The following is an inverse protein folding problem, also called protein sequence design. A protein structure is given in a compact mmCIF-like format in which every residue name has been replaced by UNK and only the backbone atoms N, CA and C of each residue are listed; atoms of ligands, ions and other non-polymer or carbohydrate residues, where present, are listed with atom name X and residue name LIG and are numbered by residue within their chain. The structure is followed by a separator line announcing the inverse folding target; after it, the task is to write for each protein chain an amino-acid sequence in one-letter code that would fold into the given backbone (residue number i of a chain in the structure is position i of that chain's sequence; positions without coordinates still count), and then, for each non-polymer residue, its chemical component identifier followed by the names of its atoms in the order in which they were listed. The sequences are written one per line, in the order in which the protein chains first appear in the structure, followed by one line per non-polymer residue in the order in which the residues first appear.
data_IF_783749252278
#
_entry.id   IF_783749252278
#
_cell.length_a   1.000
_cell.length_b   1.000
_cell.length_c   1.000
_cell.angle_alpha   90.00
_cell.angle_beta   90.00
_cell.angle_gamma   90.00
#
_symmetry.space_group_name_H-M   'P 1'
#
loop_
_entity.id
_entity.type
_entity.pdbx_description
1 polymer ?
#
# COMPACT_ATOMS: atom_id res chain seq x y z
N UNK A 1 8.13 28.62 9.59
CA UNK A 1 8.91 27.48 9.54
C UNK A 1 8.01 26.61 8.63
N UNK A 2 8.90 25.93 7.60
CA UNK A 2 8.35 25.40 6.27
C UNK A 2 9.26 23.62 7.18
N UNK A 3 8.52 22.64 7.59
CA UNK A 3 8.51 21.77 7.88
C UNK A 3 8.65 20.55 7.20
N UNK A 4 10.08 20.25 6.29
CA UNK A 4 10.14 19.21 5.48
C UNK A 4 9.80 18.05 5.65
N UNK A 5 8.94 17.76 5.81
CA UNK A 5 8.52 15.76 5.80
C UNK A 5 9.93 15.29 4.75
N UNK A 6 10.71 14.65 5.23
CA UNK A 6 11.46 14.07 4.43
C UNK A 6 11.39 12.16 4.97
N UNK A 7 10.93 11.30 3.80
CA UNK A 7 11.65 9.89 3.90
C UNK A 7 12.44 9.77 3.80
N UNK A 8 12.93 8.44 4.07
CA UNK A 8 13.98 7.85 4.06
C UNK A 8 13.93 6.03 4.39
N UNK A 9 14.21 5.68 3.24
CA UNK A 9 13.97 4.47 3.04
C UNK A 9 14.67 3.55 3.85
N UNK A 10 14.44 2.90 4.73
CA UNK A 10 15.01 1.48 5.91
C UNK A 10 14.92 0.22 5.30
N UNK A 11 14.00 -0.19 4.78
CA UNK A 11 13.70 -1.93 4.48
C UNK A 11 12.75 -2.09 3.57
N UNK A 12 13.07 -3.36 3.19
CA UNK A 12 11.58 -4.04 2.17
C UNK A 12 12.15 -5.71 2.67
N UNK A 13 11.01 -5.73 3.02
CA UNK A 13 10.27 -7.16 3.48
C UNK A 13 9.61 -8.29 2.89
N UNK A 14 9.83 -9.65 2.16
CA UNK A 14 8.83 -9.94 1.56
C UNK A 14 8.61 -10.75 2.63
N UNK A 15 7.18 -10.95 2.62
CA UNK A 15 5.89 -11.95 3.31
C UNK A 15 5.65 -13.19 2.90
N UNK A 16 6.63 -14.31 2.50
CA UNK A 16 5.95 -15.67 1.74
C UNK A 16 6.30 -15.54 0.68
N UNK A 17 6.53 -16.09 -0.13
CA UNK A 17 6.17 -16.15 -1.90
C UNK A 17 5.21 -15.34 -2.70
N UNK A 18 4.40 -14.93 -1.49
CA UNK A 18 2.95 -14.54 -2.44
C UNK A 18 2.67 -13.10 -2.08
N UNK A 19 3.69 -12.19 -2.22
CA UNK A 19 3.57 -11.22 -3.06
C UNK A 19 3.21 -9.83 -2.23
N UNK A 20 3.26 -10.07 -1.16
CA UNK A 20 3.63 -9.12 0.05
C UNK A 20 4.80 -8.12 0.38
N UNK A 21 4.59 -7.05 -0.05
CA UNK A 21 5.89 -6.13 0.12
C UNK A 21 5.65 -5.01 1.29
N UNK A 22 6.60 -5.38 2.50
CA UNK A 22 6.63 -4.24 3.57
C UNK A 22 7.76 -3.22 3.08
N UNK A 23 7.57 -2.13 2.74
CA UNK A 23 8.69 -1.17 2.68
C UNK A 23 8.43 -0.23 3.86
N UNK A 24 9.75 -0.06 4.91
CA UNK A 24 9.74 0.94 6.13
C UNK A 24 10.36 2.14 5.49
N UNK A 25 9.70 3.03 6.26
CA UNK A 25 10.45 4.15 5.86
C UNK A 25 10.50 5.56 7.39
N UNK A 26 11.64 5.69 7.33
CA UNK A 26 11.64 6.92 8.61
C UNK A 26 10.89 8.35 7.84
N UNK A 27 10.67 8.95 8.94
CA UNK A 27 9.87 10.54 8.50
C UNK A 27 10.19 11.25 9.50
N UNK A 28 10.92 12.25 9.09
CA UNK A 28 11.74 12.94 10.09
C UNK A 28 10.46 14.51 10.49
N UNK A 29 10.08 14.98 11.32
CA UNK A 29 9.54 15.56 12.33
C UNK A 29 7.37 15.00 12.06
N UNK A 30 7.45 13.89 12.14
CA UNK A 30 5.93 13.68 11.84
C UNK A 30 5.25 14.15 13.17
N UNK A 31 4.24 14.86 12.34
CA UNK A 31 3.17 16.16 13.67
C UNK A 31 2.44 15.06 14.29
N UNK A 32 1.63 15.32 15.43
CA UNK A 32 0.99 14.37 16.31
C UNK A 32 -0.29 13.42 15.28
N UNK A 33 -0.69 14.11 14.22
CA UNK A 33 -1.60 13.40 13.60
C UNK A 33 -0.91 13.24 11.78
N UNK A 34 -0.97 12.47 11.47
CA UNK A 34 -0.89 11.90 9.68
C UNK A 34 -2.27 12.90 9.50
N UNK A 35 -1.77 13.63 8.36
CA UNK A 35 -2.42 14.45 7.78
C UNK A 35 -2.55 14.58 6.42
N UNK A 36 -3.48 14.83 5.52
CA UNK A 36 -3.58 15.29 3.97
C UNK A 36 -2.17 15.55 3.64
N UNK A 37 -1.76 16.11 4.11
CA UNK A 37 -0.19 16.49 3.74
C UNK A 37 0.71 15.79 3.57
N UNK A 38 0.86 15.45 4.73
CA UNK A 38 1.83 13.79 4.68
C UNK A 38 1.90 12.51 3.86
N UNK A 39 0.04 12.10 3.60
CA UNK A 39 0.12 11.30 2.24
C UNK A 39 0.08 12.45 1.24
N UNK A 40 -0.13 13.45 0.91
CA UNK A 40 0.05 14.04 -0.56
C UNK A 40 1.97 14.58 -0.77
N UNK A 41 2.55 14.30 -0.02
CA UNK A 41 4.19 14.11 0.31
C UNK A 41 4.38 12.62 -0.27
N UNK A 42 3.58 11.68 0.49
CA UNK A 42 3.47 10.34 0.25
C UNK A 42 3.98 10.04 -1.08
N UNK A 43 2.36 10.51 -1.73
CA UNK A 43 1.81 10.15 -3.27
C UNK A 43 3.09 10.90 -4.16
N UNK A 44 3.32 11.76 -3.74
CA UNK A 44 4.66 12.91 -4.83
C UNK A 44 6.05 12.61 -4.68
N UNK A 45 5.96 10.97 -3.41
CA UNK A 45 7.30 11.02 -3.46
C UNK A 45 8.05 9.27 -4.43
N UNK A 46 8.78 9.28 -4.45
CA UNK A 46 9.63 7.95 -5.68
C UNK A 46 8.95 7.16 -4.46
N UNK A 47 8.80 6.63 -3.07
CA UNK A 47 8.13 5.86 -2.47
C UNK A 47 6.83 5.44 -3.39
N UNK A 48 6.36 5.78 -3.61
CA UNK A 48 4.58 5.51 -4.12
C UNK A 48 5.00 5.33 -5.36
N UNK A 49 5.81 6.35 -5.68
CA UNK A 49 6.34 5.92 -7.32
C UNK A 49 7.35 4.86 -8.00
N UNK A 50 7.94 4.72 -7.19
CA UNK A 50 8.86 3.80 -7.62
C UNK A 50 8.87 2.26 -6.81
N UNK A 51 9.26 2.94 -5.43
CA UNK A 51 9.93 2.02 -4.28
C UNK A 51 9.07 0.49 -3.95
N UNK A 52 7.78 0.98 -3.95
CA UNK A 52 6.10 0.46 -3.44
C UNK A 52 5.82 -0.75 -4.40
N UNK A 53 6.56 -0.69 -6.20
CA UNK A 53 6.49 -1.25 -6.93
C UNK A 53 6.93 -2.71 -6.99
N UNK A 54 6.01 -4.18 -7.42
CA UNK A 54 6.30 -4.97 -7.90
C UNK A 54 8.12 -4.99 -8.40
N UNK A 55 8.77 -5.97 -8.13
CA UNK A 55 10.23 -5.96 -8.55
C UNK A 55 10.01 -6.11 -9.82
N UNK A 56 9.05 -7.44 -10.11
CA UNK A 56 9.37 -7.28 -11.74
C UNK A 56 8.93 -6.12 -12.67
N UNK A 57 8.44 -5.13 -12.21
CA UNK A 57 8.15 -4.64 -12.86
C UNK A 57 9.37 -3.04 -12.67
N UNK A 58 9.73 -3.21 -11.37
CA UNK A 58 11.32 -2.43 -11.26
C UNK A 58 12.16 -2.77 -12.10
N UNK A 59 12.43 -4.28 -12.51
CA UNK A 59 13.74 -4.87 -13.27
C UNK A 59 13.34 -4.91 -14.40
N UNK A 60 12.36 -4.63 -14.80
CA UNK A 60 11.73 -4.16 -16.10
C UNK A 60 11.18 -3.08 -16.81
N UNK A 61 11.59 -2.03 -16.06
CA UNK A 61 11.17 -0.60 -16.73
C UNK A 61 11.76 -0.04 -17.83
N UNK A 62 13.00 -0.92 -18.29
CA UNK A 62 13.42 -0.36 -18.90
C UNK A 62 13.12 -1.28 -20.66
N UNK A 63 12.11 -2.05 -20.32
CA UNK A 63 11.52 -3.14 -21.36
C UNK A 63 10.12 -2.28 -21.70
N UNK A 64 9.76 -1.54 -23.38
CA UNK A 64 8.94 -1.53 -24.08
C UNK A 64 7.76 -2.43 -23.67
N UNK A 65 7.22 -2.97 -22.48
CA UNK A 65 6.24 -4.25 -22.53
C UNK A 65 5.25 -3.13 -22.06
N UNK A 66 4.34 -2.77 -22.95
CA UNK A 66 3.00 -2.26 -22.55
C UNK A 66 2.42 -2.34 -21.34
N UNK A 67 2.30 -3.72 -20.66
CA UNK A 67 1.29 -4.12 -19.73
C UNK A 67 1.86 -4.48 -18.40
N UNK A 68 3.59 -4.55 -18.41
CA UNK A 68 3.88 -4.29 -17.17
C UNK A 68 4.07 -2.69 -16.76
N UNK A 69 2.85 -2.60 -16.49
CA UNK A 69 2.39 -1.25 -15.39
C UNK A 69 2.14 -1.23 -13.90
N UNK A 70 2.51 -0.33 -13.45
CA UNK A 70 1.80 0.01 -11.69
C UNK A 70 0.40 -0.16 -12.00
N UNK A 71 -0.34 -0.63 -11.14
CA UNK A 71 -1.52 -0.59 -10.96
C UNK A 71 -2.23 0.94 -11.04
N UNK A 72 -1.67 1.56 -10.65
CA UNK A 72 -2.06 3.13 -10.27
C UNK A 72 -1.92 3.90 -10.95
N UNK A 73 -2.27 5.13 -11.79
CA UNK A 73 -1.51 6.11 -12.05
C UNK A 73 -1.20 7.00 -11.57
N UNK A 74 0.16 6.74 -11.23
CA UNK A 74 0.69 7.82 -9.37
C UNK A 74 0.66 9.18 -9.79
N UNK A 75 0.41 9.61 -11.17
CA UNK A 75 -0.08 11.54 -11.31
C UNK A 75 -1.26 11.73 -10.99
N UNK A 76 -2.29 11.06 -11.29
CA UNK A 76 -3.62 11.32 -11.14
C UNK A 76 -4.41 10.87 -9.90
N UNK A 77 -3.64 9.51 -8.80
CA UNK A 77 -3.92 9.45 -7.24
C UNK A 77 -3.59 10.64 -6.69
N UNK A 78 -4.92 11.02 -5.61
CA UNK A 78 -4.67 11.96 -4.80
C UNK A 78 -5.21 11.53 -3.45
N UNK A 79 -5.14 12.06 -2.45
CA UNK A 79 -5.42 12.17 -0.96
C UNK A 79 -6.85 11.66 -0.81
N UNK A 80 -7.77 11.89 -1.26
CA UNK A 80 -9.57 12.02 -1.02
C UNK A 80 -9.67 10.04 -1.92
N UNK A 81 -8.59 9.65 -2.54
CA UNK A 81 -8.50 8.43 -3.08
C UNK A 81 -8.16 7.38 -2.10
N UNK A 82 -7.82 7.77 -0.76
CA UNK A 82 -7.09 6.83 0.36
C UNK A 82 -8.15 6.93 1.47
N UNK A 83 -8.97 5.65 1.37
CA UNK A 83 -9.81 5.78 3.14
C UNK A 83 -9.33 5.43 4.28
N UNK A 84 -9.11 6.52 4.88
CA UNK A 84 -8.49 6.20 6.35
C UNK A 84 -9.63 4.88 7.30
N UNK A 85 -8.71 4.04 7.88
CA UNK A 85 -9.39 3.34 9.04
C UNK A 85 -8.37 3.73 10.23
N UNK A 86 -9.23 3.00 11.07
CA UNK A 86 -8.62 2.47 12.89
C UNK A 86 -7.80 1.30 13.08
N UNK A 87 -6.96 0.88 13.07
CA UNK A 87 -6.33 -0.09 13.48
C UNK A 87 -7.19 -1.23 13.69
N UNK A 88 -8.58 -1.10 14.23
CA UNK A 88 -9.22 -2.14 14.44
C UNK A 88 -10.17 -2.28 12.57
N UNK A 89 -10.66 -1.27 12.59
CA UNK A 89 -11.38 -1.00 11.31
C UNK A 89 -10.41 -1.47 10.25
N UNK A 90 -9.57 -1.64 10.00
CA UNK A 90 -8.82 -1.97 8.94
C UNK A 90 -8.67 -3.31 9.11
N UNK A 91 -8.30 -4.00 9.94
CA UNK A 91 -8.30 -5.37 10.44
C UNK A 91 -9.88 -6.16 9.97
N UNK A 92 -10.67 -5.74 10.44
CA UNK A 92 -12.35 -5.42 10.09
C UNK A 92 -12.16 -5.49 8.60
N UNK A 93 -12.01 -4.87 7.93
CA UNK A 93 -12.19 -4.38 6.63
C UNK A 93 -11.61 -5.61 5.89
N UNK A 94 -10.03 -5.77 6.44
CA UNK A 94 -9.58 -6.76 5.07
C UNK A 94 -10.20 -8.13 5.54
N UNK A 95 -10.80 -8.54 6.80
CA UNK A 95 -11.37 -9.69 6.75
C UNK A 95 -12.48 -10.16 6.37
N UNK A 96 -13.41 -8.80 6.01
CA UNK A 96 -14.73 -9.05 5.60
C UNK A 96 -14.67 -8.80 4.26
N UNK A 97 -13.53 -8.81 3.52
CA UNK A 97 -13.09 -8.09 1.95
C UNK A 97 -12.95 -9.59 1.76
N UNK A 98 -11.90 -10.57 2.42
CA UNK A 98 -11.49 -11.54 2.10
C UNK A 98 -12.81 -12.95 2.68
N UNK A 99 -14.05 -12.53 2.91
CA UNK A 99 -14.95 -12.98 3.14
C UNK A 99 -16.00 -12.94 2.12
N UNK A 100 -15.89 -11.88 1.07
CA UNK A 100 -16.93 -11.91 0.15
C UNK A 100 -16.49 -13.09 -0.96
N UNK A 101 -17.72 -13.23 -1.50
CA UNK A 101 -18.10 -14.82 -2.01
C UNK A 101 -17.05 -14.94 -3.36
N UNK A 102 -16.48 -13.60 -3.69
CA UNK A 102 -15.74 -13.63 -5.11
C UNK A 102 -14.37 -14.25 -5.17
N UNK A 103 -13.74 -14.37 -3.90
CA UNK A 103 -12.45 -14.83 -3.88
C UNK A 103 -11.93 -16.38 -4.30
N UNK A 104 -13.11 -17.40 -4.55
CA UNK A 104 -13.13 -18.90 -5.08
C UNK A 104 -11.89 -19.69 -3.79
N UNK A 105 -10.88 -20.19 -4.96
CA UNK A 105 -9.99 -20.80 -4.52
C UNK A 105 -8.85 -20.18 -3.85
N UNK A 106 -9.02 -18.98 -4.20
CA UNK A 106 -7.50 -17.91 -3.71
C UNK A 106 -7.55 -17.54 -2.00
N UNK A 107 -8.38 -17.44 -2.29
CA UNK A 107 -9.19 -17.16 -0.30
C UNK A 107 -8.37 -17.80 0.83
N UNK A 108 -7.92 -18.69 0.82
CA UNK A 108 -7.34 -19.70 1.64
C UNK A 108 -6.03 -18.88 1.40
N UNK A 109 -4.91 -18.70 0.38
CA UNK A 109 -3.89 -17.92 0.21
C UNK A 109 -3.68 -16.32 0.68
N UNK A 110 -5.08 -15.98 0.75
CA UNK A 110 -4.92 -14.83 0.95
C UNK A 110 -5.36 -14.73 2.41
N UNK A 111 -5.80 -15.41 2.99
CA UNK A 111 -5.87 -15.19 4.37
C UNK A 111 -4.72 -16.22 5.06
N UNK A 112 -3.96 -16.66 4.32
CA UNK A 112 -2.88 -17.54 5.22
C UNK A 112 -1.42 -15.80 5.16
N UNK A 113 -1.80 -15.12 4.14
CA UNK A 113 -0.74 -14.23 3.84
C UNK A 113 -1.16 -12.87 4.50
N UNK A 114 -2.68 -12.42 4.85
CA UNK A 114 -3.26 -11.65 5.75
C UNK A 114 -2.81 -12.23 6.82
N UNK A 115 -2.84 -13.41 7.93
CA UNK A 115 -2.55 -13.54 8.91
C UNK A 115 -1.34 -13.07 9.89
N UNK A 116 0.11 -13.38 8.67
CA UNK A 116 0.87 -12.82 8.81
C UNK A 116 1.10 -11.22 8.67
N UNK A 117 0.39 -10.64 7.83
CA UNK A 117 0.52 -8.91 8.12
C UNK A 117 -0.24 -8.45 9.25
N UNK A 118 -1.26 -8.86 9.83
CA UNK A 118 -2.15 -8.83 10.95
C UNK A 118 -1.31 -8.93 12.15
N UNK A 119 -0.81 -10.13 12.17
CA UNK A 119 0.58 -10.05 13.34
C UNK A 119 1.37 -8.96 13.62
N UNK A 120 1.89 -8.11 12.32
CA UNK A 120 3.18 -7.46 12.44
C UNK A 120 2.10 -6.09 12.95
N UNK A 121 0.87 -5.66 12.00
CA UNK A 121 -0.02 -4.81 12.76
C UNK A 121 -0.46 -4.54 13.93
N UNK A 122 -0.38 -5.90 14.28
CA UNK A 122 -1.18 -6.24 15.74
C UNK A 122 0.20 -5.91 16.91
N UNK A 123 1.15 -6.54 16.45
CA UNK A 123 2.70 -6.53 17.36
C UNK A 123 3.16 -4.74 17.14
N UNK A 124 2.93 -3.78 16.27
CA UNK A 124 3.06 -3.20 15.93
C UNK A 124 2.51 -2.02 16.91
N UNK A 125 2.25 -1.46 18.39
CA UNK A 125 1.74 -1.13 19.18
C UNK A 125 1.35 0.32 18.84
N UNK A 126 2.03 0.55 18.57
CA UNK A 126 1.93 2.49 18.20
C UNK A 126 1.76 2.80 16.96
N UNK A 127 1.28 1.46 16.10
CA UNK A 127 0.67 1.88 15.06
C UNK A 127 -0.74 2.40 15.08
N UNK A 128 -0.88 3.41 13.95
CA UNK A 128 -2.05 4.27 14.52
C UNK A 128 -2.15 5.29 12.79
N UNK A 129 -3.41 5.96 12.40
CA UNK A 129 -4.03 6.13 11.28
C UNK A 129 -3.24 5.25 10.15
N UNK A 130 -4.63 4.54 9.56
CA UNK A 130 -4.12 3.43 8.55
C UNK A 130 -5.08 4.12 7.26
N UNK A 131 -4.13 3.89 6.18
CA UNK A 131 -4.48 4.91 4.77
C UNK A 131 -4.29 3.95 3.65
N UNK A 132 -5.29 3.39 3.49
CA UNK A 132 -5.74 2.34 2.35
C UNK A 132 -6.22 2.70 0.88
N UNK A 133 -5.46 2.12 0.12
CA UNK A 133 -5.82 2.54 -1.24
C UNK A 133 -6.60 0.98 -2.02
N UNK A 134 -7.31 0.81 -2.35
CA UNK A 134 -7.71 -0.77 -3.58
C UNK A 134 -8.18 -0.52 -4.47
N UNK A 135 -7.80 -1.48 -5.54
CA UNK A 135 -8.08 -1.96 -6.92
C UNK A 135 -9.40 -1.61 -6.71
N UNK A 136 -10.02 -2.41 -6.17
CA UNK A 136 -11.65 -2.64 -6.57
C UNK A 136 -12.37 -1.22 -6.29
N UNK A 137 -11.71 -0.52 -5.52
CA UNK A 137 -12.94 0.97 -5.87
C UNK A 137 -12.83 1.74 -6.82
N UNK A 138 -12.40 1.06 -7.90
CA UNK A 138 -12.20 2.06 -9.35
C UNK A 138 -12.61 1.36 -10.44
N UNK A 139 -13.25 1.67 -11.11
CA UNK A 139 -14.01 1.58 -12.57
C UNK A 139 -12.88 1.26 -13.26
N UNK A 140 -13.18 0.64 -14.22
CA UNK A 140 -12.07 -0.05 -15.61
C UNK A 140 -11.39 1.11 -16.47
N UNK A 141 -12.52 2.00 -16.63
CA UNK A 141 -12.48 3.62 -17.16
C UNK A 141 -11.38 4.53 -16.33
N UNK A 142 -11.23 4.40 -15.12
CA UNK A 142 -10.49 5.38 -14.11
C UNK A 142 -9.60 5.38 -14.63
N UNK A 143 -9.51 7.12 -15.39
CA UNK A 143 -8.30 7.47 -15.25
C UNK A 143 -7.07 7.66 -14.44
N UNK A 144 -7.87 7.49 -12.94
CA UNK A 144 -6.71 6.77 -11.89
C UNK A 144 -5.73 5.54 -11.91
N UNK A 145 -6.02 4.53 -13.05
CA UNK A 145 -5.38 3.22 -13.08
C UNK A 145 -4.67 3.45 -14.66
N UNK A 146 -3.42 2.71 -14.48
CA UNK A 146 -3.10 2.39 -15.76
C UNK A 146 -3.26 1.39 -16.84
N UNK A 147 -3.06 1.04 -18.17
CA UNK A 147 -3.18 0.35 -18.69
C UNK A 147 -2.43 -0.88 -18.51
N UNK A 148 -3.33 -2.12 -18.09
CA UNK A 148 -2.36 -3.02 -17.53
C UNK A 148 -2.44 -3.58 -16.03
N UNK A 149 -3.67 -2.83 -15.51
CA UNK A 149 -3.71 -2.95 -14.49
C UNK A 149 -4.80 -4.49 -14.22
N UNK A 150 -5.35 -4.57 -15.23
CA UNK A 150 -6.10 -6.22 -14.95
C UNK A 150 -5.62 -7.51 -14.68
N UNK A 151 -4.26 -7.08 -14.80
CA UNK A 151 -3.24 -8.39 -14.08
C UNK A 151 -3.44 -8.27 -13.08
N UNK A 152 -3.50 -7.84 -12.23
CA UNK A 152 -3.69 -7.88 -10.69
C UNK A 152 -5.09 -8.32 -10.46
N UNK A 153 -5.28 -9.98 -9.64
CA UNK A 153 -6.36 -10.39 -9.46
C UNK A 153 -7.29 -9.27 -7.85
N UNK A 154 -5.34 -8.66 -7.35
CA UNK A 154 -6.62 -7.83 -6.28
C UNK A 154 -5.27 -6.96 -5.89
N UNK A 155 -5.13 -5.49 -5.82
CA UNK A 155 -4.05 -4.85 -5.19
C UNK A 155 -4.72 -3.62 -4.34
N UNK A 156 -3.87 -3.73 -3.25
CA UNK A 156 -3.62 -3.16 -1.81
C UNK A 156 -2.91 -2.32 -1.77
N UNK A 157 -2.69 -1.31 -1.43
CA UNK A 157 -1.39 -0.67 -0.72
C UNK A 157 -1.96 -0.01 0.62
N UNK A 158 -1.37 -0.26 1.76
CA UNK A 158 -1.71 0.30 3.01
C UNK A 158 -0.76 1.08 3.36
N UNK A 159 -0.81 2.31 3.88
CA UNK A 159 0.14 3.26 4.54
C UNK A 159 -0.18 3.39 6.13
N UNK A 160 0.78 3.23 6.78
CA UNK A 160 0.68 3.57 7.88
C UNK A 160 1.68 4.34 9.24
N UNK A 161 1.65 4.62 9.88
CA UNK A 161 2.27 5.44 10.85
C UNK A 161 2.79 4.56 12.36
N UNK A 162 3.79 4.34 12.82
CA UNK A 162 4.22 4.23 13.88
C UNK A 162 4.97 5.68 14.52
N UNK A 163 3.98 6.57 14.81
CA UNK A 163 4.86 7.77 15.58
C UNK A 163 5.74 7.50 16.83
N UNK A 164 6.14 6.64 17.58
CA UNK A 164 6.75 6.29 19.08
C UNK A 164 8.02 6.14 18.38
N UNK A 165 7.81 5.71 16.97
CA UNK A 165 9.76 5.20 16.14
C UNK A 165 9.96 6.37 14.94
N UNK A 166 9.14 7.42 15.20
CA UNK A 166 8.91 8.35 13.43
C UNK A 166 9.07 7.49 12.34
N UNK A 167 8.16 6.52 12.62
CA UNK A 167 8.55 5.15 11.25
C UNK A 167 6.91 5.26 10.56
N UNK A 168 6.96 5.20 9.01
CA UNK A 168 5.94 4.86 8.62
C UNK A 168 6.14 3.30 7.33
N UNK A 169 5.17 2.78 7.21
CA UNK A 169 5.11 1.36 6.94
C UNK A 169 4.06 1.59 5.42
N UNK A 170 4.67 1.10 4.02
CA UNK A 170 3.67 0.73 2.95
C UNK A 170 3.85 -0.57 2.79
N UNK A 171 2.52 -1.25 3.27
CA UNK A 171 2.69 -2.35 2.61
C UNK A 171 2.02 -2.04 1.19
N UNK A 172 2.62 -2.68 -0.04
CA UNK A 172 2.10 -3.14 -1.14
C UNK A 172 1.45 -4.65 -1.73
N UNK A 173 0.25 -5.26 -1.50
CA UNK A 173 -0.10 -6.28 -1.35
C UNK A 173 -1.08 -6.66 -2.25
N UNK A 174 -0.66 -7.27 -3.43
CA UNK A 174 -1.36 -7.81 -4.42
C UNK A 174 -0.74 -9.30 -4.90
N UNK A 175 -1.60 -9.31 -6.11
CA UNK A 175 -2.04 -10.99 -6.55
C UNK A 175 -1.90 -10.77 -8.23
N UNK A 176 -1.29 -11.78 -8.68
CA UNK A 176 -1.48 -11.65 -10.56
C UNK A 176 -1.92 -12.81 -11.32
#
# INVERSE_FOLDING_TARGET
MTYITRFIKQDTIQLNYHQIYLTSFHIDNLRSHVDENTINKFIASKFFTYDCLPEIIKTNCDISINYLNPAFNHTRIQFQDFKYFSKAGLIQYIEDYSNNDEWGDDRADFKEVWSGLRKIIQEDEYADNFYLLNLDWFTEDDIKLNPGNEIYGYYLLIFWTNRHENKSTVCSWYFD
#
